data_IF_232495874969
#
_entry.id   IF_232495874969
#
_cell.length_a   1.000
_cell.length_b   1.000
_cell.length_c   1.000
_cell.angle_alpha   90.00
_cell.angle_beta   90.00
_cell.angle_gamma   90.00
#
_symmetry.space_group_name_H-M   'P 1'
#
loop_
_entity.id
_entity.type
_entity.pdbx_description
1 polymer ?
#
# COMPACT_ATOMS: atom_id res chain seq x y z
N UNK A 1 -25.02 -39.60 20.28
CA UNK A 1 -24.70 -38.12 20.18
C UNK A 1 -24.95 -38.42 18.40
N UNK A 2 -25.57 -37.45 17.78
CA UNK A 2 -25.59 -37.28 16.43
C UNK A 2 -24.62 -36.46 16.14
N UNK A 3 -23.69 -36.76 15.62
CA UNK A 3 -22.83 -35.04 15.13
C UNK A 3 -23.12 -35.34 13.65
N UNK A 4 -23.37 -33.55 13.22
CA UNK A 4 -23.62 -33.28 11.94
C UNK A 4 -22.32 -32.36 11.64
N UNK A 5 -21.87 -32.89 10.55
CA UNK A 5 -20.78 -31.57 9.82
C UNK A 5 -21.25 -30.71 8.74
N UNK A 6 -20.85 -29.52 8.62
CA UNK A 6 -21.68 -28.85 7.78
C UNK A 6 -20.27 -28.32 7.04
N UNK A 7 -21.11 -27.69 5.98
CA UNK A 7 -20.18 -27.18 4.57
C UNK A 7 -19.62 -25.84 4.76
N UNK A 8 -18.36 -25.94 4.35
CA UNK A 8 -17.86 -24.92 4.80
C UNK A 8 -16.96 -24.02 3.50
N UNK A 9 -17.66 -22.79 2.77
CA UNK A 9 -16.87 -22.48 1.66
C UNK A 9 -15.79 -21.20 2.34
N UNK A 10 -14.37 -21.61 1.82
CA UNK A 10 -13.47 -20.85 2.06
C UNK A 10 -12.84 -21.18 3.69
N UNK A 11 -12.48 -22.33 4.00
CA UNK A 11 -12.07 -22.73 5.20
C UNK A 11 -10.58 -22.62 5.61
N UNK A 12 -10.00 -21.57 5.76
CA UNK A 12 -8.74 -22.43 5.96
C UNK A 12 -8.14 -22.50 7.44
N UNK A 13 -8.06 -24.02 8.37
CA UNK A 13 -7.82 -23.84 9.51
C UNK A 13 -6.21 -25.13 9.82
N UNK A 14 -5.42 -24.75 10.20
CA UNK A 14 -4.32 -25.47 10.69
C UNK A 14 -4.62 -27.20 11.00
N UNK A 15 -6.01 -27.23 11.96
CA UNK A 15 -6.71 -28.49 12.43
C UNK A 15 -7.42 -28.57 11.92
N UNK A 16 -8.59 -29.66 11.51
CA UNK A 16 -9.80 -30.00 10.78
C UNK A 16 -9.83 -31.65 11.59
N UNK A 17 -11.05 -31.95 12.69
CA UNK A 17 -11.91 -32.85 12.94
C UNK A 17 -12.50 -33.54 11.94
N UNK A 18 -12.06 -34.95 11.24
CA UNK A 18 -12.92 -35.55 10.44
C UNK A 18 -13.58 -36.77 11.53
N UNK A 19 -14.70 -36.71 11.00
CA UNK A 19 -15.76 -37.96 11.52
C UNK A 19 -15.30 -39.50 11.27
N UNK A 20 -15.06 -40.09 11.75
CA UNK A 20 -14.47 -41.68 11.22
C UNK A 20 -15.92 -41.86 10.27
N UNK A 21 -17.29 -41.74 10.28
CA UNK A 21 -18.13 -42.15 9.83
C UNK A 21 -18.08 -41.30 7.81
N UNK A 22 -17.75 -40.29 8.10
CA UNK A 22 -17.25 -39.24 7.15
C UNK A 22 -16.35 -39.91 6.31
N UNK A 23 -15.31 -40.63 6.97
CA UNK A 23 -13.89 -40.67 6.25
C UNK A 23 -14.11 -42.30 6.00
N UNK A 24 -14.89 -43.37 7.05
CA UNK A 24 -15.49 -44.02 6.03
C UNK A 24 -16.49 -44.04 4.74
N UNK A 25 -16.79 -43.30 3.72
CA UNK A 25 -17.47 -42.83 2.79
C UNK A 25 -16.53 -42.78 1.78
N UNK A 26 -15.01 -42.46 1.84
CA UNK A 26 -14.05 -42.01 1.46
C UNK A 26 -13.01 -43.54 1.46
N UNK A 27 -13.77 -44.36 1.81
CA UNK A 27 -12.69 -45.58 1.79
C UNK A 27 -11.40 -45.59 2.97
N UNK A 28 -11.84 -44.78 4.12
CA UNK A 28 -10.99 -44.62 5.14
C UNK A 28 -11.51 -45.11 6.47
N UNK A 29 -10.21 -46.15 6.93
CA UNK A 29 -11.21 -46.72 8.02
C UNK A 29 -9.92 -46.46 8.86
N UNK A 30 -10.05 -46.13 10.28
CA UNK A 30 -9.19 -45.61 11.60
C UNK A 30 -9.72 -46.83 12.39
N UNK A 31 -8.99 -47.65 13.02
CA UNK A 31 -9.42 -48.57 14.56
C UNK A 31 -8.06 -47.61 15.56
N UNK A 32 -9.02 -46.84 16.41
CA UNK A 32 -8.46 -46.76 17.62
C UNK A 32 -8.26 -47.98 18.61
N UNK A 33 -8.32 -49.30 18.65
CA UNK A 33 -7.81 -50.05 19.58
C UNK A 33 -6.40 -50.14 19.92
N UNK A 34 -6.10 -51.02 20.51
CA UNK A 34 -4.42 -50.81 21.20
C UNK A 34 -3.42 -51.03 20.21
N UNK A 35 -3.76 -51.45 19.11
CA UNK A 35 -2.89 -50.96 17.56
C UNK A 35 -3.64 -49.90 16.95
N UNK A 36 -3.69 -48.57 17.41
CA UNK A 36 -4.36 -47.49 16.42
C UNK A 36 -3.40 -47.63 14.78
N UNK A 37 -4.20 -48.01 13.80
CA UNK A 37 -3.72 -47.73 12.68
C UNK A 37 -4.88 -47.62 11.57
N UNK A 38 -4.30 -47.62 10.01
CA UNK A 38 -5.73 -46.84 9.16
C UNK A 38 -5.69 -47.56 7.84
N UNK A 39 -6.73 -48.07 7.54
CA UNK A 39 -6.86 -48.87 6.29
C UNK A 39 -7.29 -48.00 4.89
N UNK A 40 -6.56 -47.49 4.01
CA UNK A 40 -7.32 -46.78 2.86
C UNK A 40 -7.77 -47.94 2.00
N UNK A 41 -8.62 -47.57 0.53
CA UNK A 41 -9.17 -48.22 -0.40
C UNK A 41 -9.99 -49.41 -0.50
N UNK A 42 -10.83 -49.94 -1.47
CA UNK A 42 -12.19 -50.77 -1.30
C UNK A 42 -11.38 -51.86 -0.83
N UNK A 43 -10.63 -52.52 -0.62
CA UNK A 43 -10.08 -54.06 -0.57
C UNK A 43 -9.48 -54.07 1.09
N UNK A 44 -9.42 -52.71 1.35
CA UNK A 44 -9.18 -52.69 3.14
C UNK A 44 -7.78 -53.93 3.51
N UNK A 45 -6.92 -54.31 2.70
CA UNK A 45 -5.74 -55.15 3.43
C UNK A 45 -4.83 -54.78 3.74
N UNK A 46 -4.28 -53.71 3.35
CA UNK A 46 -2.97 -52.74 3.52
C UNK A 46 -3.25 -51.97 5.11
N UNK A 47 -2.47 -52.20 6.41
CA UNK A 47 -2.93 -51.49 7.44
C UNK A 47 -1.36 -50.47 7.44
N UNK A 48 -2.02 -48.94 8.01
CA UNK A 48 -0.70 -48.19 8.07
C UNK A 48 -0.94 -47.97 9.10
N UNK A 49 0.26 -47.64 9.97
CA UNK A 49 0.26 -47.08 11.45
C UNK A 49 1.05 -46.02 11.27
N UNK A 50 0.33 -45.39 12.36
CA UNK A 50 0.31 -43.97 12.74
C UNK A 50 1.96 -43.98 12.79
N UNK A 51 3.07 -42.93 12.19
CA UNK A 51 4.30 -42.71 12.44
C UNK A 51 4.33 -41.98 13.81
N UNK A 52 4.67 -41.90 14.83
CA UNK A 52 5.07 -41.51 16.72
C UNK A 52 6.41 -40.15 15.83
N UNK A 53 6.43 -39.69 14.51
CA UNK A 53 7.16 -38.54 14.53
C UNK A 53 6.32 -37.19 14.40
N UNK A 54 6.04 -37.22 15.53
CA UNK A 54 6.63 -36.23 16.69
C UNK A 54 8.10 -36.01 16.81
N UNK A 55 8.96 -35.70 15.98
CA UNK A 55 9.79 -35.12 15.94
C UNK A 55 10.32 -34.24 16.72
N UNK A 56 10.23 -33.69 18.52
CA UNK A 56 10.66 -32.57 19.34
C UNK A 56 10.81 -31.42 18.15
N UNK A 57 10.01 -31.35 17.80
CA UNK A 57 10.33 -29.74 17.52
C UNK A 57 10.43 -29.08 18.81
N UNK A 58 11.99 -28.78 18.67
CA UNK A 58 12.35 -27.78 19.50
C UNK A 58 11.17 -26.44 19.05
N UNK A 59 11.13 -26.23 20.39
CA UNK A 59 10.19 -24.84 20.75
C UNK A 59 10.98 -24.07 20.13
N UNK A 60 11.43 -23.40 18.87
CA UNK A 60 11.68 -22.45 18.54
C UNK A 60 10.57 -21.87 18.58
N UNK A 61 10.26 -20.64 19.63
CA UNK A 61 9.12 -19.74 19.57
C UNK A 61 9.03 -19.21 18.19
N UNK A 62 7.99 -19.49 16.84
CA UNK A 62 7.97 -19.31 15.65
C UNK A 62 7.05 -18.21 15.44
N UNK A 63 7.13 -16.75 16.25
CA UNK A 63 6.63 -15.81 15.97
C UNK A 63 6.71 -15.18 14.65
N UNK A 64 8.23 -15.72 13.98
CA UNK A 64 8.52 -15.08 12.54
C UNK A 64 7.83 -15.97 11.57
N UNK A 65 7.21 -16.85 11.39
CA UNK A 65 6.47 -17.65 10.31
C UNK A 65 5.27 -17.25 10.15
N UNK A 66 4.46 -16.90 11.34
CA UNK A 66 3.02 -16.31 11.20
C UNK A 66 2.93 -15.02 10.80
N UNK A 67 3.82 -14.20 11.41
CA UNK A 67 3.57 -12.65 10.57
C UNK A 67 4.06 -13.23 9.00
N UNK A 68 5.12 -14.02 8.61
CA UNK A 68 5.56 -14.07 7.47
C UNK A 68 4.33 -14.65 6.39
N UNK A 69 3.81 -15.59 7.17
CA UNK A 69 2.70 -16.25 6.41
C UNK A 69 1.25 -15.09 5.98
N UNK A 70 1.33 -14.31 6.91
CA UNK A 70 0.22 -13.09 7.39
C UNK A 70 0.55 -12.03 6.04
N UNK A 71 2.00 -11.73 5.86
CA UNK A 71 2.52 -10.74 5.12
C UNK A 71 2.51 -11.03 3.76
N UNK A 72 2.75 -12.72 3.37
CA UNK A 72 2.07 -13.32 1.92
C UNK A 72 1.03 -13.79 1.38
N UNK A 73 0.15 -14.03 2.47
CA UNK A 73 -1.58 -13.81 2.30
C UNK A 73 -2.12 -12.59 2.83
N UNK A 74 -1.65 -11.62 2.85
CA UNK A 74 -2.27 -10.16 2.42
C UNK A 74 -1.81 -9.44 1.66
N UNK A 75 -0.49 -9.41 1.47
CA UNK A 75 0.08 -8.53 0.74
C UNK A 75 0.73 -8.95 -0.82
N UNK A 76 0.88 -10.50 -0.59
CA UNK A 76 1.65 -10.54 -1.71
C UNK A 76 0.78 -11.57 -2.52
N UNK A 77 -0.28 -12.16 -2.02
CA UNK A 77 -1.73 -12.65 -3.10
C UNK A 77 -2.03 -11.67 -4.03
N UNK A 78 -2.43 -10.34 -3.48
CA UNK A 78 -2.45 -9.22 -4.56
C UNK A 78 -1.59 -8.55 -5.74
N UNK A 79 -0.16 -9.11 -5.49
CA UNK A 79 0.85 -8.83 -6.04
C UNK A 79 0.86 -9.46 -7.69
N UNK A 80 1.42 -9.01 -8.03
CA UNK A 80 1.76 -8.94 -10.02
C UNK A 80 2.98 -9.87 -10.26
N UNK A 81 3.06 -10.96 -9.19
CA UNK A 81 4.11 -11.86 -9.24
C UNK A 81 4.24 -12.46 -10.57
N UNK A 82 5.17 -12.08 -11.36
CA UNK A 82 5.57 -12.88 -12.86
C UNK A 82 5.02 -14.07 -13.16
N UNK A 83 4.28 -15.20 -13.51
CA UNK A 83 4.14 -16.38 -13.42
C UNK A 83 5.75 -17.27 -14.20
N UNK A 84 5.79 -16.79 -14.75
CA UNK A 84 7.42 -17.16 -15.55
C UNK A 84 8.65 -17.55 -15.10
N UNK A 85 8.75 -16.88 -13.13
CA UNK A 85 9.84 -17.08 -12.42
C UNK A 85 9.45 -18.41 -11.90
N UNK A 86 10.85 -19.06 -11.61
CA UNK A 86 10.48 -19.98 -11.12
C UNK A 86 10.61 -20.78 -9.48
N UNK A 87 10.08 -21.49 -9.13
CA UNK A 87 9.13 -21.74 -8.07
C UNK A 87 10.28 -20.90 -6.42
N UNK A 88 11.98 -21.72 -7.00
CA UNK A 88 13.08 -21.14 -6.26
C UNK A 88 13.08 -19.56 -6.27
N UNK A 89 13.38 -19.12 -7.34
CA UNK A 89 13.14 -17.60 -7.45
C UNK A 89 12.00 -16.89 -6.88
N UNK A 90 10.63 -17.08 -6.88
CA UNK A 90 9.49 -16.66 -6.11
C UNK A 90 9.52 -16.59 -4.61
N UNK A 91 10.05 -18.35 -4.22
CA UNK A 91 10.57 -18.30 -2.66
C UNK A 91 11.71 -17.13 -2.53
N UNK A 92 12.86 -16.84 -2.96
CA UNK A 92 13.86 -15.98 -2.81
C UNK A 92 13.41 -14.51 -2.79
N UNK A 93 12.63 -14.70 -3.85
CA UNK A 93 12.13 -13.26 -3.58
C UNK A 93 11.12 -12.54 -3.15
N UNK A 94 9.95 -13.37 -2.51
CA UNK A 94 9.23 -13.37 -0.83
C UNK A 94 10.09 -12.86 0.45
N UNK A 95 11.04 -14.35 0.52
CA UNK A 95 11.36 -14.34 1.51
C UNK A 95 12.87 -12.36 1.70
N UNK A 96 13.27 -12.04 0.83
CA UNK A 96 13.97 -11.22 0.64
C UNK A 96 12.73 -9.85 1.02
N UNK A 97 11.92 -9.69 0.30
CA UNK A 97 10.44 -8.43 0.28
C UNK A 97 10.03 -8.53 2.21
N UNK A 98 10.12 -9.76 2.50
CA UNK A 98 9.46 -9.45 3.94
C UNK A 98 11.02 -9.29 4.74
N UNK A 99 12.23 -9.37 4.40
CA UNK A 99 13.46 -8.53 4.98
C UNK A 99 13.17 -7.20 4.99
N UNK A 100 12.57 -6.58 4.00
CA UNK A 100 11.81 -5.13 4.42
C UNK A 100 10.32 -5.23 4.20
N UNK A 101 9.71 -5.32 4.99
CA UNK A 101 8.25 -5.61 5.76
C UNK A 101 7.67 -4.50 5.72
N UNK A 102 8.78 -3.26 6.01
CA UNK A 102 8.58 -2.14 7.03
C UNK A 102 8.60 -0.91 5.93
N UNK A 103 8.90 -1.55 4.38
CA UNK A 103 8.83 -0.96 3.45
C UNK A 103 7.63 -1.01 2.37
N UNK A 104 6.53 -1.82 3.51
CA UNK A 104 5.06 -1.67 2.87
C UNK A 104 3.85 -1.68 4.25
N UNK A 105 2.87 -1.07 3.61
CA UNK A 105 1.76 -1.01 4.31
C UNK A 105 1.67 -1.93 5.34
N UNK A 106 1.44 -1.69 6.68
CA UNK A 106 0.99 -2.36 7.91
C UNK A 106 -0.37 -1.92 8.54
N UNK A 107 -1.20 -2.65 9.20
CA UNK A 107 -2.40 -1.73 9.78
C UNK A 107 -2.16 -0.80 10.53
N UNK A 108 -1.01 -1.19 12.07
CA UNK A 108 -0.60 -0.04 12.29
C UNK A 108 -0.29 1.04 11.43
N UNK A 109 0.88 0.89 10.75
CA UNK A 109 0.98 2.45 9.85
C UNK A 109 0.39 2.08 7.84
N UNK A 110 -0.55 2.46 7.59
CA UNK A 110 -0.88 2.09 6.95
C UNK A 110 -0.42 3.52 5.47
N UNK A 111 -0.03 4.60 5.98
CA UNK A 111 0.40 5.33 4.92
C UNK A 111 2.30 5.96 4.94
N UNK A 112 2.63 5.55 5.55
CA UNK A 112 3.92 6.26 6.23
C UNK A 112 3.80 7.30 6.69
N UNK A 113 5.06 7.89 6.78
CA UNK A 113 5.33 9.46 6.53
C UNK A 113 7.10 9.62 6.40
N UNK A 114 6.67 10.26 4.81
CA UNK A 114 8.29 10.44 4.46
C UNK A 114 8.99 11.77 5.08
N UNK A 115 10.02 11.15 5.80
CA UNK A 115 10.98 11.85 6.95
C UNK A 115 11.83 12.99 6.03
N UNK A 116 11.63 14.49 6.77
CA UNK A 116 12.41 15.66 6.24
C UNK A 116 12.03 16.09 4.94
N UNK A 117 10.75 16.07 4.18
CA UNK A 117 10.33 16.10 2.88
C UNK A 117 8.79 17.16 3.12
N UNK A 118 8.56 17.56 4.45
CA UNK A 118 7.28 18.29 4.62
C UNK A 118 7.38 19.33 3.64
N UNK A 119 6.08 19.81 3.08
CA UNK A 119 5.68 20.32 2.06
C UNK A 119 5.27 21.52 2.50
N UNK A 120 5.68 23.13 2.13
CA UNK A 120 5.16 24.42 2.60
C UNK A 120 4.08 25.19 1.21
N UNK A 121 3.11 25.65 1.42
CA UNK A 121 3.35 26.68 0.03
C UNK A 121 3.17 28.34 0.55
N UNK A 122 4.00 28.51 -0.31
CA UNK A 122 3.99 30.05 -0.54
C UNK A 122 3.34 30.59 -1.05
N UNK A 123 2.39 31.67 -0.94
CA UNK A 123 1.80 32.59 -1.80
C UNK A 123 2.57 33.60 -2.56
N UNK A 124 2.07 34.32 -3.27
CA UNK A 124 2.61 35.37 -4.13
C UNK A 124 1.53 36.83 -3.93
N UNK A 125 1.00 36.38 -2.40
CA UNK A 125 -0.07 37.60 -1.58
C UNK A 125 0.57 37.48 -0.26
N UNK A 126 0.11 38.84 0.23
CA UNK A 126 0.15 39.00 1.79
C UNK A 126 -0.68 38.17 2.35
N UNK A 127 -0.75 37.93 3.73
CA UNK A 127 -1.91 37.10 4.43
C UNK A 127 -3.13 38.10 4.60
N UNK A 128 -3.68 39.49 4.10
CA UNK A 128 -5.22 40.17 3.97
C UNK A 128 -5.49 38.97 2.77
N UNK A 129 -5.55 37.83 2.99
CA UNK A 129 -5.74 37.09 1.62
C UNK A 129 -7.75 37.44 1.19
N UNK A 130 -7.27 37.47 -0.26
CA UNK A 130 -8.80 37.82 -0.40
C UNK A 130 -9.95 36.97 -0.50
N UNK A 131 -11.02 37.66 -0.82
CA UNK A 131 -12.21 36.70 0.07
C UNK A 131 -12.48 35.49 -1.41
N UNK A 132 -12.38 35.65 -2.45
CA UNK A 132 -12.02 34.02 -3.49
C UNK A 132 -11.34 33.17 -2.96
N UNK A 133 -10.14 33.31 -1.83
CA UNK A 133 -9.80 32.22 -0.95
C UNK A 133 -10.60 31.53 0.19
N UNK A 134 -12.13 31.84 0.68
CA UNK A 134 -12.97 31.92 1.45
C UNK A 134 -14.13 31.34 0.98
N UNK A 135 -14.79 30.38 0.30
CA UNK A 135 -15.43 29.74 -0.65
C UNK A 135 -16.13 28.89 0.47
N UNK A 136 -17.84 28.73 0.47
CA UNK A 136 -18.44 28.58 0.52
C UNK A 136 -18.42 27.00 0.32
N UNK A 137 -19.01 25.71 1.20
CA UNK A 137 -19.20 24.06 0.68
C UNK A 137 -20.39 24.61 -0.47
N UNK A 138 -19.99 23.64 -1.35
CA UNK A 138 -21.03 23.14 -2.40
C UNK A 138 -22.48 22.44 -2.05
N UNK A 139 -23.55 22.97 -2.22
CA UNK A 139 -24.42 21.98 -1.64
C UNK A 139 -24.28 20.61 -2.83
N UNK A 140 -24.59 19.70 -2.34
CA UNK A 140 -23.89 18.48 -2.65
C UNK A 140 -25.60 17.66 -2.80
N UNK A 141 -25.39 17.21 -3.86
CA UNK A 141 -26.57 16.16 -4.42
C UNK A 141 -26.70 15.36 -3.33
N UNK A 142 -28.17 14.17 -2.99
CA UNK A 142 -27.77 12.97 -1.56
C UNK A 142 -26.56 11.88 -1.57
N UNK A 143 -26.48 11.40 -2.80
CA UNK A 143 -25.74 10.92 -3.41
C UNK A 143 -23.97 11.17 -3.23
N UNK A 144 -23.67 12.18 -3.47
CA UNK A 144 -22.73 13.15 -3.75
C UNK A 144 -22.64 13.24 -1.71
N UNK A 145 -23.52 13.83 -0.86
CA UNK A 145 -23.26 13.83 0.14
C UNK A 145 -23.12 12.28 0.94
N UNK A 146 -23.62 11.38 0.87
CA UNK A 146 -23.09 9.68 1.37
C UNK A 146 -21.99 9.46 0.85
N UNK A 147 -21.52 10.00 -0.44
CA UNK A 147 -20.06 9.34 -0.70
C UNK A 147 -18.91 10.27 -0.33
N UNK A 148 -19.03 11.32 -0.39
CA UNK A 148 -18.69 13.00 0.92
C UNK A 148 -18.24 12.51 2.09
N UNK A 149 -19.08 12.01 3.13
CA UNK A 149 -19.06 11.65 4.63
C UNK A 149 -18.13 10.48 4.50
N UNK A 150 -18.28 9.13 3.52
CA UNK A 150 -17.38 7.90 3.59
C UNK A 150 -16.13 8.56 3.36
N UNK A 151 -16.05 9.03 2.17
CA UNK A 151 -14.32 9.33 1.72
C UNK A 151 -13.67 10.70 2.86
N UNK A 152 -14.27 11.49 3.39
CA UNK A 152 -13.85 12.61 4.83
C UNK A 152 -13.77 11.32 5.64
N UNK A 153 -14.29 10.25 6.29
CA UNK A 153 -14.17 9.48 7.21
C UNK A 153 -12.85 8.32 7.27
N UNK A 154 -13.21 7.46 5.88
CA UNK A 154 -12.17 6.62 5.78
C UNK A 154 -10.53 8.03 5.72
N UNK A 155 -10.77 8.69 5.03
CA UNK A 155 -9.30 9.99 5.28
C UNK A 155 -8.78 10.32 6.38
N UNK A 156 -9.68 10.79 7.38
CA UNK A 156 -9.39 10.98 8.75
C UNK A 156 -9.13 9.47 9.52
N UNK A 157 -9.09 8.45 9.17
CA UNK A 157 -8.87 7.26 9.92
C UNK A 157 -7.66 7.02 9.22
N UNK A 158 -7.23 7.67 8.53
CA UNK A 158 -5.62 7.58 7.58
C UNK A 158 -4.87 8.74 8.00
N UNK A 159 -5.42 9.70 8.94
CA UNK A 159 -4.44 10.49 9.32
C UNK A 159 -4.44 11.73 8.27
N UNK A 160 -5.04 11.66 7.33
CA UNK A 160 -5.01 12.42 5.98
C UNK A 160 -5.21 14.14 6.20
N UNK A 161 -6.91 14.27 6.37
CA UNK A 161 -7.10 15.74 7.38
C UNK A 161 -7.54 15.15 8.57
N UNK A 162 -7.37 16.49 9.51
CA UNK A 162 -8.16 16.36 11.08
C UNK A 162 -9.72 17.15 10.28
N UNK A 163 -10.52 17.21 11.53
CA UNK A 163 -11.43 17.86 11.81
C UNK A 163 -11.48 19.21 12.65
N UNK A 164 -11.59 20.53 11.93
CA UNK A 164 -10.60 21.78 12.58
C UNK A 164 -12.18 21.69 13.69
N UNK A 165 -11.23 22.46 15.41
CA UNK A 165 -12.26 22.83 16.10
C UNK A 165 -12.96 23.97 15.75
N UNK A 166 -14.11 24.03 16.96
CA UNK A 166 -14.98 25.45 16.81
C UNK A 166 -13.89 26.64 17.23
N UNK A 167 -12.88 26.62 17.97
CA UNK A 167 -12.33 27.80 18.28
C UNK A 167 -11.34 27.95 17.31
N UNK A 168 -11.14 27.51 16.01
CA UNK A 168 -10.24 27.56 15.39
C UNK A 168 -10.34 28.33 14.29
N UNK A 169 -9.97 29.79 13.80
CA UNK A 169 -10.23 30.36 12.62
C UNK A 169 -9.55 29.67 11.46
N UNK A 170 -10.70 30.15 10.44
CA UNK A 170 -10.03 29.42 9.07
C UNK A 170 -9.94 30.67 8.11
N UNK A 171 -8.46 31.18 7.98
CA UNK A 171 -8.63 32.24 6.96
C UNK A 171 -8.47 31.91 5.70
N UNK A 172 -8.84 31.02 5.04
CA UNK A 172 -8.44 30.33 3.98
C UNK A 172 -9.65 29.12 3.91
N UNK A 173 -10.83 28.70 2.76
CA UNK A 173 -11.50 27.61 2.63
C UNK A 173 -11.63 27.62 1.32
N UNK A 174 -11.49 25.90 1.10
CA UNK A 174 -11.67 25.17 -0.44
C UNK A 174 -12.94 24.09 0.02
N UNK A 175 -13.55 24.61 -1.27
CA UNK A 175 -14.44 23.80 -1.21
C UNK A 175 -14.77 22.18 -1.98
N UNK A 176 -14.77 20.81 -1.54
CA UNK A 176 -14.59 19.89 -2.08
C UNK A 176 -15.69 19.38 -2.68
N UNK A 177 -15.90 18.79 -3.86
CA UNK A 177 -16.69 18.01 -4.64
C UNK A 177 -16.77 16.12 -4.51
N UNK A 178 -17.73 15.94 -5.29
CA UNK A 178 -17.00 14.39 -5.47
C UNK A 178 -17.25 14.04 -7.51
N UNK A 179 -16.22 13.88 -7.57
CA UNK A 179 -16.28 13.16 -8.97
C UNK A 179 -16.20 12.04 -9.11
N UNK A 180 -17.33 11.56 -9.71
CA UNK A 180 -17.36 9.77 -10.84
C UNK A 180 -16.78 9.42 -11.43
N UNK A 181 -16.17 8.37 -11.88
CA UNK A 181 -15.43 7.76 -12.95
C UNK A 181 -15.73 6.34 -12.91
N UNK A 182 -16.68 5.65 -13.67
CA UNK A 182 -16.75 4.35 -13.58
C UNK A 182 -17.28 3.73 -12.40
N UNK A 183 -18.37 4.37 -12.29
CA UNK A 183 -19.13 3.87 -10.65
C UNK A 183 -18.34 4.24 -9.54
N UNK A 184 -16.88 4.18 -9.40
CA UNK A 184 -15.78 4.92 -8.03
C UNK A 184 -16.18 6.28 -8.40
N UNK A 185 -16.50 6.66 -6.75
CA UNK A 185 -16.25 8.43 -6.29
C UNK A 185 -14.84 8.52 -6.01
N UNK A 186 -14.58 9.86 -6.11
CA UNK A 186 -13.04 10.65 -5.78
C UNK A 186 -13.17 11.69 -5.06
N UNK A 187 -12.84 12.36 -3.97
CA UNK A 187 -13.32 13.50 -3.21
C UNK A 187 -11.85 14.38 -3.80
N UNK A 188 -12.54 15.41 -4.37
CA UNK A 188 -11.80 16.98 -5.17
C UNK A 188 -11.70 17.60 -4.41
N UNK A 189 -10.49 18.52 -4.04
CA UNK A 189 -10.91 20.19 -3.73
C UNK A 189 -10.43 20.96 -4.79
N UNK A 190 -11.46 22.11 -4.74
CA UNK A 190 -11.17 22.79 -5.81
C UNK A 190 -10.27 24.00 -5.36
N UNK A 191 -8.69 23.75 -5.46
CA UNK A 191 -7.57 24.51 -5.32
C UNK A 191 -6.99 25.51 -6.36
N UNK A 192 -7.96 25.39 -7.12
CA UNK A 192 -7.66 26.70 -8.75
C UNK A 192 -7.38 27.83 -8.12
N UNK A 193 -8.10 28.55 -6.89
CA UNK A 193 -8.24 30.05 -6.77
C UNK A 193 -6.77 30.06 -5.92
N UNK A 194 -6.47 28.54 -4.94
CA UNK A 194 -5.38 28.88 -3.76
C UNK A 194 -4.24 28.54 -5.16
N UNK A 195 -4.10 27.92 -5.74
CA UNK A 195 -3.07 27.60 -7.10
C UNK A 195 -2.57 28.85 -7.76
N UNK A 196 -3.60 30.31 -8.16
CA UNK A 196 -3.49 30.97 -9.14
C UNK A 196 -2.48 32.24 -7.69
N UNK A 197 -2.42 31.78 -6.71
CA UNK A 197 -1.53 32.97 -6.02
C UNK A 197 -0.43 32.45 -5.41
N UNK A 198 -0.52 30.59 -5.53
CA UNK A 198 0.82 29.80 -5.05
C UNK A 198 1.56 30.36 -5.80
N UNK A 199 3.04 30.75 -5.72
CA UNK A 199 4.20 31.09 -6.18
C UNK A 199 4.53 29.27 -6.77
N UNK A 200 4.55 29.61 -8.43
CA UNK A 200 5.51 28.25 -9.15
C UNK A 200 6.39 27.81 -8.97
N UNK A 201 6.94 26.76 -8.40
CA UNK A 201 7.97 25.66 -8.33
C UNK A 201 8.19 25.12 -9.50
N UNK A 202 9.25 25.34 -9.90
CA UNK A 202 9.41 25.14 -11.46
C UNK A 202 10.88 23.69 -11.44
N UNK A 203 10.93 22.99 -10.63
CA UNK A 203 11.89 21.95 -10.27
C UNK A 203 11.67 20.98 -11.85
N UNK A 204 13.17 20.86 -12.43
CA UNK A 204 12.90 20.27 -13.50
C UNK A 204 12.50 18.50 -13.33
N UNK A 205 11.73 17.85 -14.24
CA UNK A 205 10.82 16.99 -14.33
C UNK A 205 11.59 16.05 -15.65
N UNK A 206 11.53 15.03 -15.24
CA UNK A 206 12.56 13.98 -16.27
C UNK A 206 11.91 13.79 -17.37
N UNK A 207 12.35 14.01 -19.10
CA UNK A 207 11.60 13.67 -20.29
C UNK A 207 11.19 12.74 -20.18
N UNK A 208 10.26 11.87 -20.49
CA UNK A 208 9.86 10.64 -20.50
C UNK A 208 10.42 9.20 -21.91
N UNK A 209 11.20 10.57 -23.01
CA UNK A 209 11.70 10.10 -24.30
C UNK A 209 13.08 9.37 -23.70
N UNK A 210 13.67 10.61 -22.60
CA UNK A 210 15.14 9.95 -22.39
C UNK A 210 15.60 9.06 -21.54
N UNK A 211 14.16 8.77 -20.82
CA UNK A 211 13.78 7.64 -19.97
C UNK A 211 13.65 6.36 -20.61
N UNK A 212 12.95 6.21 -21.37
CA UNK A 212 12.55 4.91 -22.83
C UNK A 212 13.67 4.63 -23.54
N UNK A 213 14.92 5.31 -23.11
CA UNK A 213 15.83 4.83 -24.42
C UNK A 213 17.19 4.10 -23.29
N UNK A 214 16.74 4.33 -21.93
CA UNK A 214 17.90 3.81 -20.98
C UNK A 214 16.97 1.76 -20.89
N UNK A 215 15.93 2.48 -20.59
CA UNK A 215 14.99 0.78 -20.57
C UNK A 215 15.16 0.12 -21.59
N UNK A 216 15.21 0.14 -23.01
CA UNK A 216 15.12 -0.69 -24.08
C UNK A 216 16.34 -1.34 -24.51
N UNK A 217 17.12 -1.89 -23.44
CA UNK A 217 18.62 -2.51 -22.82
C UNK A 217 18.45 -3.85 -22.51
N UNK A 218 17.34 -3.25 -21.46
CA UNK A 218 17.48 -3.75 -20.10
C UNK A 218 16.70 -5.34 -20.40
N UNK A 219 17.36 -6.22 -19.64
CA UNK A 219 16.15 -7.41 -19.90
C UNK A 219 15.58 -7.99 -18.24
N UNK A 220 15.54 -6.91 -17.55
CA UNK A 220 14.48 -7.02 -16.26
C UNK A 220 14.46 -5.77 -16.04
N UNK A 221 12.95 -5.67 -16.14
CA UNK A 221 12.43 -4.05 -15.43
C UNK A 221 11.29 -4.16 -14.67
N UNK A 222 11.56 -3.74 -13.71
CA UNK A 222 10.25 -3.51 -12.51
C UNK A 222 10.07 -2.06 -12.29
N UNK A 223 8.82 -1.82 -12.35
CA UNK A 223 8.07 -0.71 -11.67
C UNK A 223 7.80 -0.94 -10.51
N UNK A 224 7.83 0.27 -9.56
CA UNK A 224 7.21 0.07 -8.18
C UNK A 224 6.24 1.40 -8.13
N UNK A 225 5.40 1.21 -7.30
CA UNK A 225 3.85 2.37 -7.15
C UNK A 225 3.95 2.13 -5.81
N UNK A 226 4.13 3.79 -5.71
CA UNK A 226 3.77 3.96 -4.00
C UNK A 226 2.17 4.25 -3.62
N UNK A 227 2.26 3.36 -2.22
CA UNK A 227 0.53 3.62 -1.61
C UNK A 227 0.17 4.78 -1.52
N UNK A 228 -0.51 5.74 -2.29
CA UNK A 228 -1.33 7.00 -2.24
C UNK A 228 -0.26 7.81 -2.23
N UNK A 229 0.95 7.77 -3.13
CA UNK A 229 2.43 8.76 -2.72
C UNK A 229 1.96 10.39 -1.76
N UNK A 230 1.29 11.39 -2.82
CA UNK A 230 1.00 12.21 -2.23
C UNK A 230 0.53 12.54 -0.67
N UNK A 231 -0.05 11.48 -0.19
CA UNK A 231 -0.71 11.38 1.16
C UNK A 231 0.85 10.66 2.24
N UNK A 232 1.67 10.30 1.28
CA UNK A 232 2.97 10.28 2.77
C UNK A 232 3.87 11.00 3.18
N UNK A 233 3.23 12.56 2.17
CA UNK A 233 3.96 14.00 2.55
C UNK A 233 3.64 14.54 3.95
N UNK A 234 4.18 15.02 4.57
CA UNK A 234 3.34 15.67 5.68
C UNK A 234 3.38 17.13 5.24
N UNK A 235 2.65 18.00 5.68
CA UNK A 235 2.92 19.43 5.42
C UNK A 235 3.20 20.38 6.63
N UNK A 236 3.70 21.31 6.45
CA UNK A 236 4.05 22.28 7.46
C UNK A 236 2.92 23.27 8.30
N UNK A 237 3.01 23.52 9.41
CA UNK A 237 1.48 23.92 9.93
C UNK A 237 1.03 25.29 9.37
N UNK A 238 1.93 26.25 8.70
CA UNK A 238 1.15 27.40 8.01
C UNK A 238 0.39 26.64 6.31
N UNK A 239 1.37 25.85 5.84
CA UNK A 239 0.49 25.24 4.52
C UNK A 239 -0.98 24.33 4.86
N UNK A 240 -1.03 23.78 6.06
CA UNK A 240 -2.35 22.85 6.87
C UNK A 240 -3.68 24.24 6.82
N UNK A 241 -3.16 25.05 6.93
CA UNK A 241 -4.01 26.38 7.09
C UNK A 241 -4.81 27.10 5.72
N UNK A 242 -3.62 27.15 5.05
CA UNK A 242 -3.98 27.40 3.53
C UNK A 242 -4.84 25.94 2.58
N UNK A 243 -4.46 24.66 3.28
CA UNK A 243 -5.20 23.98 2.82
C UNK A 243 -6.72 23.37 3.39
N UNK A 244 -7.08 24.20 4.06
CA UNK A 244 -7.98 23.90 4.77
C UNK A 244 -9.86 23.56 3.65
N UNK A 245 -9.89 22.82 4.15
CA UNK A 245 -11.48 22.16 2.96
C UNK A 245 -12.67 22.37 3.91
N UNK A 246 -14.01 22.51 3.05
CA UNK A 246 -15.33 22.63 3.68
C UNK A 246 -15.89 22.22 2.83
N UNK A 247 -16.76 21.39 3.78
CA UNK A 247 -17.90 20.60 3.07
C UNK A 247 -19.44 20.83 3.95
N UNK A 248 -20.40 20.09 4.08
CA UNK A 248 -21.74 19.93 4.31
C UNK A 248 -21.29 19.62 5.74
N UNK A 249 -20.35 18.41 6.18
CA UNK A 249 -20.38 18.41 7.90
C UNK A 249 -19.29 18.60 8.79
N UNK A 250 -18.64 20.56 7.76
CA UNK A 250 -17.85 20.91 8.86
C UNK A 250 -16.61 21.29 7.69
N UNK A 251 -15.78 21.97 8.44
CA UNK A 251 -14.26 22.55 7.95
C UNK A 251 -13.17 20.76 8.79
N UNK A 252 -12.09 20.76 7.81
CA UNK A 252 -11.09 20.25 7.66
C UNK A 252 -9.81 20.82 7.59
N UNK A 253 -8.78 20.06 8.14
CA UNK A 253 -7.72 20.78 7.54
C UNK A 253 -6.34 19.22 7.16
N UNK A 254 -6.03 19.65 6.23
CA UNK A 254 -4.76 18.51 5.64
C UNK A 254 -3.83 18.34 6.44
N UNK A 255 -3.44 17.30 6.81
CA UNK A 255 -1.88 17.41 7.72
C UNK A 255 -1.21 16.41 6.39
N UNK A 256 -1.51 16.24 5.77
CA UNK A 256 -0.55 15.59 4.47
C UNK A 256 -1.48 15.85 3.35
N UNK A 257 -0.31 15.90 2.27
CA UNK A 257 -0.14 16.39 1.40
C UNK A 257 -1.66 15.99 0.19
N UNK A 258 -2.06 17.23 0.19
CA UNK A 258 -3.67 16.59 -0.75
C UNK A 258 -3.63 16.50 -2.76
N UNK A 259 -4.34 15.41 -3.46
CA UNK A 259 -4.26 16.38 -4.61
C UNK A 259 -4.23 17.40 -4.93
N UNK A 260 -3.90 18.22 -6.20
CA UNK A 260 -4.05 19.23 -6.99
C UNK A 260 -3.79 20.03 -6.75
N UNK A 261 -2.74 20.37 -5.35
CA UNK A 261 -1.93 21.79 -5.26
C UNK A 261 -1.06 21.62 -6.66
N UNK A 262 -0.34 23.13 -7.11
CA UNK A 262 0.20 23.63 -7.67
C UNK A 262 1.68 23.02 -8.25
N UNK A 263 2.06 22.86 -6.77
CA UNK A 263 3.63 22.36 -6.91
C UNK A 263 3.89 20.76 -6.51
N UNK A 264 2.85 20.11 -6.51
CA UNK A 264 2.88 18.34 -6.13
C UNK A 264 3.84 17.47 -6.65
N UNK A 265 3.80 17.79 -8.17
CA UNK A 265 5.14 17.01 -8.69
C UNK A 265 6.05 17.53 -9.09
N UNK A 266 7.07 18.98 -8.69
CA UNK A 266 7.66 19.94 -8.85
C UNK A 266 8.64 19.27 -7.17
N UNK A 267 7.59 19.08 -6.55
CA UNK A 267 7.86 18.70 -4.99
C UNK A 267 8.55 17.52 -4.92
N UNK A 268 7.28 16.55 -5.16
CA UNK A 268 7.42 14.73 -5.56
C UNK A 268 9.10 14.63 -6.09
N UNK A 269 8.82 14.78 -7.58
CA UNK A 269 10.41 14.90 -7.89
C UNK A 269 11.77 15.54 -7.21
N UNK A 270 11.56 16.40 -6.67
CA UNK A 270 12.69 17.20 -6.08
C UNK A 270 12.92 16.17 -4.75
N UNK A 271 12.03 15.98 -3.69
CA UNK A 271 12.07 14.75 -2.78
C UNK A 271 12.73 13.26 -3.29
N UNK A 272 12.24 12.79 -4.49
CA UNK A 272 12.48 11.70 -4.85
C UNK A 272 14.33 11.28 -5.70
N UNK A 273 14.68 12.94 -6.17
CA UNK A 273 15.99 13.20 -6.38
C UNK A 273 17.10 13.46 -5.07
N UNK A 274 16.27 13.76 -3.54
CA UNK A 274 16.86 14.16 -2.77
C UNK A 274 17.01 12.63 -2.18
N UNK A 275 15.98 11.81 -2.42
CA UNK A 275 16.42 10.16 -1.88
C UNK A 275 17.42 9.17 -2.04
N UNK A 276 17.26 9.25 -3.33
CA UNK A 276 17.91 8.64 -4.50
C UNK A 276 19.08 9.16 -5.21
N UNK A 277 19.61 10.23 -4.64
CA UNK A 277 20.71 10.74 -5.72
C UNK A 277 22.01 9.86 -5.65
N UNK A 278 22.67 9.09 -5.21
CA UNK A 278 23.76 7.68 -5.87
C UNK A 278 23.04 7.14 -6.63
N UNK A 279 21.60 6.09 -6.29
CA UNK A 279 21.12 5.07 -7.24
C UNK A 279 20.74 6.29 -8.65
N UNK A 280 20.28 7.12 -8.94
CA UNK A 280 20.47 8.21 -9.95
C UNK A 280 21.62 8.08 -10.88
N UNK A 281 22.38 8.63 -10.02
CA UNK A 281 23.69 9.00 -10.62
C UNK A 281 24.34 7.73 -10.87
N UNK A 282 24.35 6.54 -10.61
CA UNK A 282 24.99 5.42 -10.94
C UNK A 282 23.77 4.55 -11.76
N UNK A 283 23.03 5.84 -12.61
CA UNK A 283 21.66 4.67 -13.49
C UNK A 283 21.30 3.50 -13.06
N UNK A 284 21.46 3.38 -11.73
CA UNK A 284 20.25 2.35 -11.03
C UNK A 284 19.10 1.94 -11.60
N UNK A 285 18.24 3.17 -11.25
CA UNK A 285 16.93 3.43 -11.56
C UNK A 285 16.22 4.90 -12.32
N UNK A 286 15.19 4.79 -12.79
CA UNK A 286 14.65 5.85 -13.36
C UNK A 286 13.48 6.13 -12.15
N UNK A 287 13.13 7.51 -12.33
CA UNK A 287 12.17 8.09 -11.45
C UNK A 287 11.42 9.05 -12.04
N UNK A 288 10.07 8.65 -12.22
CA UNK A 288 9.25 9.68 -13.05
C UNK A 288 8.16 10.38 -12.08
N UNK A 289 8.25 11.02 -11.09
CA UNK A 289 7.36 11.52 -10.15
C UNK A 289 7.00 10.32 -9.12
N UNK A 290 6.22 9.78 -9.04
CA UNK A 290 5.65 8.89 -7.85
C UNK A 290 6.06 7.36 -8.56
N UNK A 291 6.33 7.07 -10.16
CA UNK A 291 6.79 5.74 -10.57
C UNK A 291 8.55 5.66 -10.19
N UNK A 292 8.81 4.31 -9.36
CA UNK A 292 10.21 4.11 -9.39
C UNK A 292 10.63 3.00 -10.18
N UNK A 293 11.27 3.26 -11.47
CA UNK A 293 11.60 1.78 -12.42
C UNK A 293 12.77 1.65 -12.43
N UNK A 294 13.25 0.22 -11.79
CA UNK A 294 14.40 -0.06 -11.57
C UNK A 294 14.33 -1.30 -12.81
N UNK A 295 16.02 -1.42 -13.20
CA UNK A 295 16.15 -2.02 -14.60
C UNK A 295 17.62 -2.44 -14.76
N UNK A 296 18.06 -3.76 -15.20
CA UNK A 296 19.19 -4.64 -15.29
C UNK A 296 19.23 -5.17 -16.51
N UNK A 297 20.13 -5.94 -16.76
CA UNK A 297 20.38 -7.03 -17.51
C UNK A 297 20.75 -8.90 -16.93
N UNK A 298 20.37 -8.64 -15.75
CA UNK A 298 20.63 -9.92 -14.72
C UNK A 298 19.52 -9.95 -13.69
N UNK A 299 19.74 -11.15 -13.48
CA UNK A 299 18.64 -11.53 -11.91
C UNK A 299 19.15 -10.78 -11.00
N UNK A 300 20.88 -11.06 -10.70
CA UNK A 300 21.32 -11.42 -9.77
C UNK A 300 21.54 -9.47 -9.11
N UNK A 301 22.01 -8.91 -10.48
CA UNK A 301 22.01 -7.28 -10.44
C UNK A 301 20.49 -6.56 -10.10
N UNK A 302 19.74 -7.19 -10.50
CA UNK A 302 18.04 -6.70 -10.19
C UNK A 302 17.93 -6.70 -8.87
N UNK A 303 18.13 -7.79 -7.97
CA UNK A 303 17.86 -7.80 -6.53
C UNK A 303 18.45 -7.46 -6.14
N UNK A 304 20.06 -7.37 -6.35
CA UNK A 304 20.87 -6.19 -5.54
C UNK A 304 20.58 -4.63 -5.75
N UNK A 305 19.98 -4.46 -6.86
CA UNK A 305 19.31 -2.68 -7.37
C UNK A 305 18.25 -2.74 -6.26
N UNK A 306 17.45 -3.84 -6.35
CA UNK A 306 15.97 -3.83 -5.72
C UNK A 306 16.02 -3.76 -4.26
N UNK A 307 17.23 -4.15 -3.87
CA UNK A 307 17.94 -4.30 -2.00
C UNK A 307 18.12 -3.00 -1.63
N UNK A 308 18.83 -2.20 -2.59
CA UNK A 308 19.06 -0.53 -2.18
C UNK A 308 17.93 0.24 -2.05
N UNK A 309 17.16 -0.13 -3.28
CA UNK A 309 15.80 0.87 -3.35
C UNK A 309 14.83 0.61 -2.08
N UNK A 310 14.82 -0.67 -1.98
CA UNK A 310 13.86 -0.67 -0.60
C UNK A 310 14.44 -0.73 0.65
N UNK A 311 16.09 -0.64 0.91
CA UNK A 311 16.59 -0.18 1.90
C UNK A 311 16.24 1.27 2.09
N UNK A 312 16.58 2.31 0.79
CA UNK A 312 16.54 3.76 1.08
C UNK A 312 14.77 4.05 0.91
N UNK A 313 13.48 3.17 0.78
CA UNK A 313 12.49 3.52 0.69
C UNK A 313 11.77 3.44 2.59
N UNK A 314 12.55 1.74 3.08
CA UNK A 314 12.42 1.68 4.27
C UNK A 314 13.34 2.66 5.61
N UNK A 315 14.19 3.15 4.96
CA UNK A 315 14.94 4.59 5.54
C UNK A 315 14.27 6.01 6.07
N UNK A 316 13.49 6.52 5.12
CA UNK A 316 12.57 7.09 4.97
C UNK A 316 11.31 7.16 5.03
N UNK A 317 10.99 5.87 5.14
CA UNK A 317 9.48 5.30 5.86
C UNK A 317 8.67 5.52 4.99
N UNK A 318 8.83 5.48 3.50
CA UNK A 318 8.19 5.24 2.31
C UNK A 318 7.50 4.03 2.86
N UNK A 319 6.02 3.72 1.90
CA UNK A 319 5.28 2.38 1.79
C UNK A 319 5.13 2.55 0.26
N UNK A 320 5.55 1.34 -0.41
CA UNK A 320 5.52 0.75 -1.63
C UNK A 320 3.72 0.08 -1.41
N UNK A 321 3.09 0.08 -2.87
CA UNK A 321 1.56 -0.95 -2.95
C UNK A 321 2.37 -2.11 -3.55
N UNK A 322 2.51 -3.02 -3.26
CA UNK A 322 2.33 -4.19 -3.49
C UNK A 322 1.73 -5.20 -4.36
N UNK A 323 0.69 -4.66 -4.25
CA UNK A 323 -0.73 -4.62 -5.48
C UNK A 323 -0.52 -4.21 -7.06
N UNK A 324 0.05 -2.50 -6.99
CA UNK A 324 0.20 -1.81 -8.23
C UNK A 324 1.85 -2.16 -8.30
N UNK A 325 2.69 -2.44 -8.33
CA UNK A 325 3.83 -2.79 -8.77
C UNK A 325 3.67 -3.92 -9.94
N UNK A 326 4.11 -3.46 -11.02
CA UNK A 326 4.00 -4.41 -11.76
C UNK A 326 5.55 -5.30 -12.09
N UNK A 327 5.26 -6.74 -11.84
CA UNK A 327 6.03 -7.52 -12.62
C UNK A 327 7.23 -7.99 -11.29
N UNK A 328 6.43 -8.83 -9.95
CA UNK A 328 7.59 -9.03 -8.82
C UNK A 328 8.34 -10.29 -9.63
#
# INVERSE_FOLDING_TARGET
>A
MKADIVVMDNCTSQHIILGNDYLNIYGIDINNHKDRYLKIGENRRQKFSFSNMLKEMSIVSSKKDTYKEEFVCNQLVESKINPSLSPKMRHKLIDFLYTYDNAFPSDNEPLGAIKGNEVDITLNIDRSYPQVLRRPAYPPSPRAREALKKHIQELIQLGVPRKVGRNEEGEVTTPVIIAWHNAKSRIVGNLRELNTYTVPDRYPIPRIQETLTQLSKAKYIRSMDELKGFHQIALRPEAKKLLRIITHCGMYEYLRMPFGIKNSSSHYQRMMNTIFPTELSEGLLIIYIDDIIIYSDSWSLHLERLARVLHKVAEVNMKISLKKCNSF
#
